data_IF_092858774466
#
_entry.id   IF_092858774466
#
_cell.length_a   1.000
_cell.length_b   1.000
_cell.length_c   1.000
_cell.angle_alpha   90.00
_cell.angle_beta   90.00
_cell.angle_gamma   90.00
#
_symmetry.space_group_name_H-M   'P 1'
#
loop_
_entity.id
_entity.type
_entity.pdbx_description
1 polymer ?
#
# COMPACT_ATOMS: atom_id res chain seq x y z
N UNK A 1 22.89 -6.41 -1.47
CA UNK A 1 23.78 -5.39 -0.95
C UNK A 1 22.49 -4.03 -1.26
N UNK A 2 21.49 -4.04 -0.95
CA UNK A 2 20.40 -2.95 -1.37
C UNK A 2 19.93 -2.09 -0.45
N UNK A 3 20.19 -2.09 0.84
CA UNK A 3 19.44 -1.63 2.25
C UNK A 3 20.11 -0.22 2.42
N UNK A 4 21.34 0.11 1.75
CA UNK A 4 21.93 1.36 2.05
C UNK A 4 20.96 3.11 1.66
N UNK A 5 20.40 2.59 0.76
CA UNK A 5 20.12 3.89 0.14
C UNK A 5 18.77 4.08 1.05
N UNK A 6 18.17 3.80 1.46
CA UNK A 6 16.72 4.03 2.56
C UNK A 6 17.56 4.76 3.50
N UNK A 7 18.63 4.08 4.03
CA UNK A 7 19.23 4.58 5.58
C UNK A 7 19.98 5.89 5.34
N UNK A 8 20.43 6.37 4.39
CA UNK A 8 21.25 7.02 3.74
C UNK A 8 19.41 8.60 3.67
N UNK A 9 18.77 8.22 3.18
CA UNK A 9 17.69 9.00 2.59
C UNK A 9 16.54 9.32 4.26
N UNK A 10 16.58 8.44 4.96
CA UNK A 10 16.11 8.88 6.31
C UNK A 10 17.29 9.93 6.95
N UNK A 11 18.58 9.52 7.06
CA UNK A 11 18.99 10.14 8.22
C UNK A 11 19.50 11.72 7.26
N UNK A 12 19.09 11.66 6.23
CA UNK A 12 19.26 12.99 5.24
C UNK A 12 18.42 14.02 5.00
N UNK A 13 17.16 13.11 5.66
CA UNK A 13 15.74 14.36 5.56
C UNK A 13 15.36 14.22 7.00
N UNK A 14 16.00 13.56 8.18
CA UNK A 14 16.33 13.72 9.27
C UNK A 14 16.96 15.19 9.38
N UNK A 15 18.57 15.31 9.02
CA UNK A 15 19.04 16.43 9.29
C UNK A 15 18.96 17.31 8.09
N UNK A 16 18.15 17.25 6.99
CA UNK A 16 17.01 18.59 6.71
C UNK A 16 16.03 18.87 7.93
N UNK A 17 15.40 18.16 8.13
CA UNK A 17 14.32 18.87 9.30
C UNK A 17 14.49 19.17 10.93
N UNK A 18 15.82 19.13 10.89
CA UNK A 18 16.60 19.20 12.34
C UNK A 18 17.43 20.62 12.02
N UNK A 19 18.25 20.82 11.24
CA UNK A 19 19.41 21.62 10.83
C UNK A 19 20.57 21.43 11.72
N UNK A 20 20.66 20.52 11.98
CA UNK A 20 22.27 19.68 12.99
C UNK A 20 22.44 19.27 12.11
N UNK A 21 24.02 19.73 11.90
CA UNK A 21 25.12 18.83 10.90
C UNK A 21 25.29 17.64 11.76
N UNK A 22 25.32 17.41 12.74
CA UNK A 22 26.58 16.28 13.45
C UNK A 22 24.81 15.97 14.35
N UNK A 23 24.57 14.58 13.61
CA UNK A 23 23.50 13.90 14.24
C UNK A 23 24.44 12.73 15.17
N UNK A 24 25.65 12.59 15.42
CA UNK A 24 26.77 11.70 16.64
C UNK A 24 26.31 11.98 17.66
N UNK A 25 26.01 13.47 18.11
CA UNK A 25 25.09 13.34 19.71
C UNK A 25 23.79 13.82 19.26
N UNK A 26 22.86 13.45 18.63
CA UNK A 26 21.75 13.49 18.55
C UNK A 26 20.66 12.25 18.44
N UNK A 27 20.79 11.36 18.60
CA UNK A 27 20.17 10.24 17.96
C UNK A 27 18.88 10.72 19.29
N UNK A 28 18.78 11.12 20.48
CA UNK A 28 17.46 11.19 21.77
C UNK A 28 16.40 12.10 20.76
N UNK A 29 16.74 13.38 20.27
CA UNK A 29 16.21 14.34 19.50
C UNK A 29 15.50 13.94 18.12
N UNK A 30 16.15 13.12 17.31
CA UNK A 30 15.94 12.39 16.06
C UNK A 30 14.64 11.34 16.16
N UNK A 31 14.78 10.53 17.39
CA UNK A 31 14.32 9.40 17.94
C UNK A 31 13.01 9.31 18.42
N UNK A 32 12.82 11.13 19.41
CA UNK A 32 11.43 11.52 19.32
C UNK A 32 10.41 12.54 18.90
N UNK A 33 11.50 13.09 17.89
CA UNK A 33 11.18 13.74 16.53
C UNK A 33 9.74 12.10 15.57
N UNK A 34 10.92 11.35 15.59
CA UNK A 34 10.29 10.17 14.68
C UNK A 34 9.23 9.54 15.40
N UNK A 35 9.30 9.37 16.54
CA UNK A 35 7.69 8.51 17.43
C UNK A 35 6.66 9.31 16.78
N UNK A 36 6.62 10.85 17.37
CA UNK A 36 5.73 11.72 16.93
C UNK A 36 4.99 11.73 15.70
N UNK A 37 6.04 11.65 14.85
CA UNK A 37 5.66 11.74 12.95
C UNK A 37 5.60 10.37 12.41
N UNK A 38 5.92 9.53 13.05
CA UNK A 38 5.97 7.70 12.30
C UNK A 38 5.30 6.98 12.93
N UNK A 39 4.61 5.97 12.10
CA UNK A 39 4.03 4.67 12.96
C UNK A 39 5.26 4.22 13.84
N UNK A 40 4.54 3.10 14.68
CA UNK A 40 5.83 2.38 15.61
C UNK A 40 6.35 1.47 14.51
N UNK A 41 5.58 0.53 13.72
CA UNK A 41 6.54 -0.03 12.89
C UNK A 41 7.70 0.48 11.75
N UNK A 42 7.45 1.58 11.71
CA UNK A 42 8.38 2.72 10.84
C UNK A 42 9.18 3.38 12.06
N UNK A 43 8.96 3.80 13.43
CA UNK A 43 10.15 3.75 14.03
C UNK A 43 11.23 2.58 14.52
N UNK A 44 10.37 1.07 14.60
CA UNK A 44 11.22 -0.16 15.22
C UNK A 44 11.98 -0.24 14.16
N UNK A 45 11.59 -0.37 12.91
CA UNK A 45 11.95 -0.49 11.47
C UNK A 45 13.61 0.21 11.33
N UNK A 46 13.83 1.39 11.26
CA UNK A 46 14.12 2.79 11.38
C UNK A 46 15.85 2.16 12.97
N UNK A 47 14.77 2.45 14.05
CA UNK A 47 16.03 1.77 14.92
C UNK A 47 16.71 0.50 14.65
N UNK A 48 16.06 -0.58 14.35
CA UNK A 48 16.60 -1.42 13.99
C UNK A 48 17.69 -1.43 13.16
N UNK A 49 17.69 -0.81 12.05
CA UNK A 49 18.91 -0.40 11.23
C UNK A 49 19.97 0.54 11.79
N UNK A 50 19.52 1.18 12.50
CA UNK A 50 20.32 2.25 13.11
C UNK A 50 21.19 1.42 14.27
N UNK A 51 20.58 0.21 14.97
CA UNK A 51 21.27 -0.54 16.08
C UNK A 51 22.52 -0.95 15.89
N UNK A 52 23.25 -1.00 14.43
CA UNK A 52 23.94 -2.13 14.40
C UNK A 52 25.32 -0.77 14.35
N UNK A 53 25.20 0.47 14.12
CA UNK A 53 26.02 1.51 14.41
C UNK A 53 25.83 2.70 15.25
N UNK A 54 24.51 2.52 16.02
CA UNK A 54 24.41 3.12 17.05
C UNK A 54 23.91 2.41 18.29
N UNK A 55 24.66 1.80 18.95
CA UNK A 55 24.36 0.80 20.15
C UNK A 55 22.98 1.03 21.49
N UNK A 56 22.86 2.35 21.84
CA UNK A 56 21.90 3.11 22.02
C UNK A 56 20.96 2.72 21.60
N UNK A 57 20.81 2.60 20.37
CA UNK A 57 19.06 2.78 19.85
C UNK A 57 18.95 1.44 20.13
N UNK A 58 19.77 0.27 20.86
CA UNK A 58 18.93 -0.71 21.56
C UNK A 58 17.81 -0.26 22.72
N UNK A 59 18.05 0.43 23.53
CA UNK A 59 17.43 0.95 24.87
C UNK A 59 15.96 1.85 24.24
N UNK A 60 16.30 2.64 23.37
CA UNK A 60 15.19 3.03 22.12
C UNK A 60 14.36 1.64 21.89
N UNK A 61 14.65 1.01 21.16
CA UNK A 61 13.72 0.06 20.46
C UNK A 61 13.32 -1.07 21.33
N UNK A 62 13.38 -1.39 22.21
CA UNK A 62 12.98 -1.65 24.12
C UNK A 62 12.07 -0.98 24.52
N UNK A 63 12.13 0.59 24.57
CA UNK A 63 11.06 1.43 24.85
C UNK A 63 9.75 1.75 24.04
N UNK A 64 10.25 1.60 22.67
CA UNK A 64 9.45 1.43 21.53
C UNK A 64 8.57 -0.13 21.81
N UNK A 65 8.90 -1.14 21.40
CA UNK A 65 9.11 -2.56 22.04
C UNK A 65 7.22 -2.46 23.47
N UNK A 66 8.25 -1.47 24.03
CA UNK A 66 7.19 -1.52 25.72
C UNK A 66 6.14 -0.94 25.01
N UNK A 67 6.03 -0.04 24.50
CA UNK A 67 4.48 0.85 24.14
C UNK A 67 3.99 -0.20 22.97
N UNK A 68 4.65 -1.33 22.68
CA UNK A 68 3.89 -2.00 21.45
C UNK A 68 2.10 -2.12 21.81
N UNK A 69 2.09 -2.93 23.06
CA UNK A 69 0.98 -3.25 23.41
C UNK A 69 -0.53 -1.71 23.56
N UNK A 70 0.30 -0.73 23.40
CA UNK A 70 -0.58 0.46 23.91
C UNK A 70 -0.98 0.74 22.29
N UNK A 71 -0.19 0.09 21.15
CA UNK A 71 -0.36 1.00 19.56
C UNK A 71 -1.44 -0.35 19.05
N UNK A 72 -0.96 -1.11 19.57
CA UNK A 72 -1.83 -2.91 19.34
C UNK A 72 -3.56 -2.17 19.64
N UNK A 73 -3.55 -1.72 20.78
CA UNK A 73 -4.98 -1.30 21.86
C UNK A 73 -5.70 0.04 20.84
N UNK A 74 -4.81 0.65 20.15
CA UNK A 74 -5.13 1.64 19.63
C UNK A 74 -5.58 1.43 17.91
N UNK A 75 -4.85 0.65 17.59
CA UNK A 75 -5.15 -0.60 15.99
C UNK A 75 -6.71 -1.27 16.10
N UNK A 76 -6.43 -1.78 17.27
CA UNK A 76 -7.41 -2.75 17.73
C UNK A 76 -8.99 -2.43 17.84
N UNK A 77 -9.28 -0.73 18.30
CA UNK A 77 -9.75 0.25 18.75
C UNK A 77 -10.13 1.08 17.49
N UNK A 78 -9.95 0.68 16.37
CA UNK A 78 -10.34 1.17 14.94
C UNK A 78 -10.80 2.60 15.10
N UNK A 79 -10.28 3.29 15.96
CA UNK A 79 -10.49 4.87 16.60
C UNK A 79 -10.00 5.24 14.63
N UNK A 80 -9.46 5.84 14.33
CA UNK A 80 -9.08 7.26 13.39
C UNK A 80 -8.49 7.45 14.72
N UNK A 81 -7.06 8.89 14.35
CA UNK A 81 -6.20 9.66 14.50
C UNK A 81 -7.32 11.15 13.81
N UNK A 82 -6.79 12.14 14.60
CA UNK A 82 -7.53 13.10 13.57
C UNK A 82 -6.83 13.63 12.37
N UNK A 83 -5.71 13.37 12.56
CA UNK A 83 -4.55 12.89 11.11
C UNK A 83 -5.60 11.99 10.01
N UNK A 84 -5.98 11.17 10.65
CA UNK A 84 -6.47 10.16 9.98
C UNK A 84 -7.84 10.57 9.03
N UNK A 85 -8.55 10.75 10.07
CA UNK A 85 -9.81 11.69 10.04
C UNK A 85 -9.99 12.94 8.58
N UNK A 86 -8.57 13.75 9.07
CA UNK A 86 -9.01 14.68 8.35
C UNK A 86 -8.60 14.70 6.46
N UNK A 87 -7.68 13.46 6.48
CA UNK A 87 -7.47 13.26 5.00
C UNK A 87 -8.10 11.68 4.73
N UNK A 88 -9.15 11.13 5.42
CA UNK A 88 -10.31 10.45 4.90
C UNK A 88 -11.34 10.62 3.87
N UNK A 89 -11.22 9.66 2.85
CA UNK A 89 -12.55 9.79 1.86
C UNK A 89 -12.40 8.87 1.88
N UNK A 90 -14.33 9.13 2.48
CA UNK A 90 -14.82 7.75 1.80
C UNK A 90 -15.10 6.92 0.64
N UNK A 91 -15.83 5.70 0.26
CA UNK A 91 -15.68 4.70 -0.75
C UNK A 91 -16.41 5.58 -1.60
N UNK A 92 -17.80 6.01 -1.42
CA UNK A 92 -18.20 6.77 -2.42
C UNK A 92 -17.22 7.52 -3.10
N UNK A 93 -16.88 8.77 -2.42
CA UNK A 93 -15.99 9.51 -2.85
C UNK A 93 -15.04 9.41 -3.85
N UNK A 94 -14.40 8.08 -3.55
CA UNK A 94 -13.55 7.65 -4.41
C UNK A 94 -14.32 7.33 -5.98
N UNK A 95 -15.01 6.37 -5.51
CA UNK A 95 -16.02 6.29 -7.06
C UNK A 95 -16.57 7.18 -7.89
N UNK A 96 -16.86 8.32 -6.78
CA UNK A 96 -17.18 9.64 -8.19
C UNK A 96 -16.26 10.38 -8.24
N UNK A 97 -15.16 10.65 -7.81
CA UNK A 97 -13.93 10.88 -8.25
C UNK A 97 -13.45 10.27 -9.17
N UNK A 98 -12.80 9.00 -9.33
CA UNK A 98 -12.92 8.58 -10.61
C UNK A 98 -13.78 8.58 -12.05
N UNK A 99 -14.77 8.78 -11.29
CA UNK A 99 -16.09 9.03 -12.50
C UNK A 99 -15.94 10.36 -13.17
N UNK A 100 -16.16 11.89 -12.20
CA UNK A 100 -15.98 12.61 -12.57
C UNK A 100 -14.56 13.12 -13.42
N UNK A 101 -13.49 13.01 -12.50
CA UNK A 101 -12.23 12.83 -13.38
C UNK A 101 -11.82 12.29 -14.55
N UNK A 102 -12.61 11.25 -14.83
CA UNK A 102 -12.15 10.33 -16.07
C UNK A 102 -11.38 10.88 -17.01
N UNK A 103 -12.15 11.78 -17.85
CA UNK A 103 -11.61 12.41 -19.26
C UNK A 103 -10.58 13.16 -19.01
N UNK A 104 -10.06 13.78 -17.52
CA UNK A 104 -9.13 14.59 -17.52
C UNK A 104 -7.41 13.68 -16.97
N UNK A 105 -8.03 12.51 -16.95
CA UNK A 105 -7.09 11.37 -16.56
C UNK A 105 -6.16 10.83 -17.63
N UNK A 106 -4.85 10.83 -17.69
CA UNK A 106 -4.17 10.13 -18.67
C UNK A 106 -4.73 8.71 -18.89
N UNK A 107 -4.10 7.55 -19.90
CA UNK A 107 -4.46 6.54 -19.89
C UNK A 107 -4.25 5.68 -18.74
N UNK A 108 -2.74 5.79 -17.67
CA UNK A 108 -1.87 5.09 -16.98
C UNK A 108 -2.85 5.53 -16.01
N UNK A 109 -3.29 7.08 -15.25
CA UNK A 109 -3.83 7.47 -14.58
C UNK A 109 -4.98 7.02 -14.26
N UNK A 110 -5.88 6.79 -15.31
CA UNK A 110 -7.49 5.98 -15.24
C UNK A 110 -7.27 4.23 -15.17
N UNK A 111 -6.08 3.53 -15.52
CA UNK A 111 -5.59 2.20 -15.39
C UNK A 111 -5.36 1.98 -14.23
N UNK A 112 -4.79 2.93 -12.98
CA UNK A 112 -4.21 3.47 -11.73
C UNK A 112 -5.95 3.32 -11.24
N UNK A 113 -6.58 4.17 -11.26
CA UNK A 113 -7.98 4.29 -10.98
C UNK A 113 -8.35 3.00 -10.93
N UNK A 114 -8.68 2.16 -11.95
CA UNK A 114 -9.64 1.19 -12.56
C UNK A 114 -9.10 0.15 -11.56
N UNK A 115 -8.23 -0.72 -11.64
CA UNK A 115 -6.81 -1.31 -11.03
C UNK A 115 -7.60 -1.69 -8.89
N UNK A 116 -7.70 -0.33 -8.93
CA UNK A 116 -7.74 0.04 -7.13
C UNK A 116 -9.46 0.29 -6.93
N UNK A 117 -10.64 0.34 -8.00
CA UNK A 117 -11.67 0.14 -7.86
C UNK A 117 -12.69 -0.44 -8.57
N UNK A 118 -12.61 -1.30 -9.53
CA UNK A 118 -13.32 -2.00 -10.21
C UNK A 118 -13.06 -4.01 -9.81
N UNK A 119 -11.96 -3.75 -8.66
CA UNK A 119 -11.69 -5.18 -8.00
C UNK A 119 -11.67 -4.47 -6.68
N UNK A 120 -11.62 -5.54 -5.46
CA UNK A 120 -11.33 -4.69 -4.33
C UNK A 120 -9.63 -4.23 -4.11
N UNK A 121 -9.43 -3.25 -3.49
CA UNK A 121 -7.82 -2.83 -3.19
C UNK A 121 -6.94 -3.43 -3.15
N UNK A 122 -6.08 -3.90 -3.23
CA UNK A 122 -4.90 -4.99 -3.32
C UNK A 122 -3.59 -3.80 -2.38
N UNK A 123 -2.42 -4.18 -2.25
CA UNK A 123 -1.37 -3.31 -1.93
C UNK A 123 -0.85 -2.38 -2.92
N UNK A 124 0.81 -2.55 -3.47
CA UNK A 124 1.26 -2.54 -4.27
C UNK A 124 1.76 -3.50 -5.21
N UNK A 125 0.83 -4.65 -4.75
CA UNK A 125 1.34 -6.12 -5.42
C UNK A 125 1.29 -6.25 -7.11
N UNK A 126 0.57 -5.08 -8.08
CA UNK A 126 0.41 -4.75 -8.94
C UNK A 126 1.50 -4.67 -9.86
N UNK A 127 2.82 -4.55 -8.78
CA UNK A 127 4.62 -4.33 -9.18
C UNK A 127 5.45 -5.10 -8.55
N UNK A 128 6.39 -6.02 -9.39
CA UNK A 128 5.69 -6.60 -10.55
C UNK A 128 4.95 -7.50 -10.95
N UNK A 129 4.21 -7.01 -12.24
CA UNK A 129 3.18 -7.92 -12.49
C UNK A 129 3.56 -8.68 -14.07
N UNK A 130 3.74 -9.31 -14.29
CA UNK A 130 4.45 -10.23 -15.70
C UNK A 130 3.34 -10.55 -16.84
N UNK A 131 3.07 -10.19 -17.99
CA UNK A 131 1.90 -10.29 -18.50
C UNK A 131 2.06 -11.65 -19.46
N UNK A 132 0.93 -12.45 -19.51
CA UNK A 132 1.59 -13.54 -20.10
C UNK A 132 -0.21 -14.08 -20.78
N UNK A 133 0.13 -14.98 -22.16
CA UNK A 133 -1.17 -15.35 -22.82
C UNK A 133 -1.83 -16.61 -22.24
N UNK A 134 -1.13 -17.40 -21.44
CA UNK A 134 -1.56 -18.40 -20.41
C UNK A 134 -0.80 -18.81 -19.17
N UNK A 135 -2.13 -19.90 -18.37
CA UNK A 135 -0.79 -19.91 -17.08
C UNK A 135 0.29 -20.22 -16.76
N UNK A 136 1.47 -19.61 -16.41
CA UNK A 136 2.99 -20.61 -16.36
C UNK A 136 2.75 -22.09 -15.87
N UNK A 137 3.09 -22.88 -15.73
CA UNK A 137 3.26 -24.37 -15.09
C UNK A 137 4.17 -24.12 -13.71
N UNK A 138 5.08 -23.21 -13.43
CA UNK A 138 5.60 -22.93 -12.57
C UNK A 138 5.44 -21.25 -12.58
N UNK A 139 4.92 -20.83 -11.16
CA UNK A 139 5.18 -19.54 -10.70
C UNK A 139 6.43 -19.03 -10.31
N UNK A 140 6.91 -18.25 -10.70
CA UNK A 140 8.35 -17.81 -10.53
C UNK A 140 8.19 -16.60 -9.11
N UNK A 141 9.21 -17.18 -8.01
CA UNK A 141 9.07 -15.94 -6.39
C UNK A 141 8.70 -14.87 -7.27
N UNK A 142 8.55 -13.93 -5.94
CA UNK A 142 8.36 -12.61 -6.65
C UNK A 142 7.82 -11.87 -7.15
N UNK A 143 6.94 -12.98 -8.03
CA UNK A 143 6.61 -12.12 -9.46
C UNK A 143 5.00 -12.47 -8.91
N UNK A 144 4.09 -11.54 -9.93
CA UNK A 144 2.62 -11.69 -10.01
C UNK A 144 2.33 -11.51 -11.43
N UNK A 145 1.19 -12.11 -12.44
CA UNK A 145 0.59 -12.36 -13.45
C UNK A 145 -0.77 -12.11 -13.49
N UNK A 146 -0.77 -10.95 -14.57
CA UNK A 146 -2.11 -11.05 -15.50
C UNK A 146 -1.94 -11.95 -16.78
N UNK A 147 -2.65 -12.97 -16.60
CA UNK A 147 -3.58 -13.84 -17.76
C UNK A 147 -4.36 -13.27 -18.91
N UNK A 148 -3.59 -13.21 -20.00
CA UNK A 148 -4.52 -12.18 -20.86
C UNK A 148 -4.90 -13.31 -21.67
N UNK A 149 -6.23 -13.94 -21.62
CA UNK A 149 -6.95 -14.64 -21.97
C UNK A 149 -8.08 -13.90 -22.67
N UNK A 150 -9.21 -14.74 -23.10
CA UNK A 150 -10.65 -14.18 -23.25
C UNK A 150 -11.30 -14.08 -22.16
N UNK A 151 -10.94 -14.32 -21.24
CA UNK A 151 -11.39 -14.26 -19.63
C UNK A 151 -10.55 -13.67 -18.63
N UNK A 152 -9.45 -12.99 -19.09
CA UNK A 152 -8.83 -12.36 -17.95
C UNK A 152 -8.32 -12.23 -16.33
N UNK A 153 -7.22 -12.36 -16.12
CA UNK A 153 -7.54 -12.62 -14.63
C UNK A 153 -6.25 -12.52 -14.20
N UNK A 154 -5.91 -12.19 -12.55
CA UNK A 154 -4.84 -11.86 -12.21
C UNK A 154 -4.50 -13.33 -11.35
N UNK A 155 -3.37 -13.46 -11.10
CA UNK A 155 -2.34 -14.65 -10.00
C UNK A 155 -1.67 -13.50 -9.18
N UNK A 156 -2.13 -13.56 -7.87
CA UNK A 156 -0.75 -13.32 -6.76
C UNK A 156 -0.44 -14.12 -6.14
N UNK A 157 0.63 -14.15 -6.58
CA UNK A 157 1.54 -15.22 -5.52
C UNK A 157 2.72 -14.87 -5.07
N UNK A 158 3.15 -13.33 -5.58
CA UNK A 158 4.07 -12.31 -4.47
C UNK A 158 3.54 -11.28 -3.49
N UNK A 159 2.84 -11.69 -2.78
CA UNK A 159 2.24 -11.14 -1.40
C UNK A 159 2.50 -11.30 0.11
N UNK A 160 2.54 -10.72 0.93
CA UNK A 160 2.61 -10.32 2.16
C UNK A 160 2.43 -11.85 3.12
N UNK A 161 1.09 -12.45 2.57
CA UNK A 161 0.31 -13.35 3.61
C UNK A 161 0.32 -14.46 2.33
N UNK A 162 0.92 -14.37 1.61
CA UNK A 162 1.19 -15.86 0.44
C UNK A 162 1.30 -17.30 1.14
N UNK A 163 2.31 -17.18 1.98
CA UNK A 163 3.09 -18.05 2.42
C UNK A 163 1.62 -19.42 3.47
N UNK A 164 0.53 -18.66 3.95
CA UNK A 164 -0.10 -19.04 4.57
C UNK A 164 -1.56 -18.93 3.68
N UNK A 165 -1.52 -18.56 2.83
CA UNK A 165 -3.40 -18.42 2.00
C UNK A 165 -2.71 -18.80 0.48
N UNK A 166 -1.97 -19.14 -0.23
CA UNK A 166 -1.50 -19.43 -1.13
C UNK A 166 -2.07 -18.70 -2.26
N UNK A 167 -1.81 -19.31 -3.37
CA UNK A 167 -1.92 -17.88 -4.88
C UNK A 167 -3.47 -17.66 -4.98
N UNK A 168 -3.87 -16.25 -5.01
CA UNK A 168 -5.08 -15.71 -5.37
C UNK A 168 -5.54 -15.43 -7.07
N UNK A 169 -6.63 -16.21 -7.53
CA UNK A 169 -6.83 -15.83 -8.41
C UNK A 169 -7.94 -15.11 -8.48
N UNK A 170 -8.08 -13.82 -9.33
CA UNK A 170 -8.98 -12.81 -9.34
C UNK A 170 -9.54 -12.43 -10.78
N UNK A 171 -10.30 -12.84 -10.97
CA UNK A 171 -11.36 -12.49 -12.30
C UNK A 171 -10.87 -10.83 -12.55
N UNK A 172 -10.69 -10.33 -14.04
CA UNK A 172 -10.77 -9.03 -14.16
C UNK A 172 -12.60 -8.86 -14.81
N UNK A 173 -12.33 -7.89 -14.29
CA UNK A 173 -13.99 -7.43 -14.95
C UNK A 173 -13.66 -6.91 -16.25
N UNK A 174 -15.07 -6.75 -17.45
CA UNK A 174 -14.88 -6.46 -18.31
C UNK A 174 -14.68 -4.95 -18.86
N UNK A 175 -14.98 -3.75 -17.40
CA UNK A 175 -14.55 -2.53 -17.03
C UNK A 175 -12.98 -2.73 -17.26
N UNK A 176 -12.82 -3.42 -16.03
CA UNK A 176 -11.21 -3.40 -16.04
C UNK A 176 -10.27 -3.73 -17.07
N UNK A 177 -10.85 -4.81 -17.85
CA UNK A 177 -10.31 -4.90 -18.65
C UNK A 177 -10.14 -4.24 -19.99
N UNK A 178 -11.29 -3.47 -20.40
CA UNK A 178 -10.72 -2.29 -21.31
C UNK A 178 -10.14 -1.20 -20.98
N UNK A 179 -9.50 -0.88 -19.67
CA UNK A 179 -8.53 0.12 -19.28
C UNK A 179 -7.51 -0.69 -19.36
N UNK A 180 -7.09 -1.95 -19.43
CA UNK A 180 -5.82 -2.79 -19.41
C UNK A 180 -5.55 -2.39 -20.75
N UNK A 181 -6.65 -3.11 -21.48
CA UNK A 181 -6.34 -2.90 -23.29
C UNK A 181 -5.95 -1.86 -23.66
N UNK A 182 -6.81 -0.50 -23.30
CA UNK A 182 -6.33 0.43 -23.89
C UNK A 182 -4.97 1.34 -23.02
N UNK A 183 -4.47 0.67 -22.61
CA UNK A 183 -3.53 1.49 -21.74
C UNK A 183 -2.21 0.71 -22.32
N UNK A 184 -2.11 -0.42 -21.89
CA UNK A 184 -1.32 -1.93 -22.01
C UNK A 184 -0.92 -2.43 -23.70
N UNK A 185 -0.29 -1.71 -24.32
CA UNK A 185 0.17 -2.76 -25.79
C UNK A 185 0.54 -3.93 -25.31
N UNK A 186 0.30 -4.92 -26.93
CA UNK A 186 -0.06 -6.41 -26.76
C UNK A 186 1.58 -6.95 -26.28
N UNK A 187 2.78 -6.12 -26.78
CA UNK A 187 4.27 -6.40 -26.31
C UNK A 187 4.71 -5.87 -25.21
N UNK A 188 3.81 -5.46 -24.33
CA UNK A 188 4.21 -5.24 -22.83
C UNK A 188 4.74 -6.41 -22.10
N UNK A 189 5.38 -6.75 -21.56
CA UNK A 189 6.13 -7.75 -20.27
C UNK A 189 5.47 -7.87 -19.01
N UNK A 190 5.19 -6.39 -19.17
CA UNK A 190 4.55 -5.90 -17.35
C UNK A 190 3.74 -5.33 -17.34
N UNK A 191 2.33 -5.42 -16.68
CA UNK A 191 1.07 -4.49 -16.59
C UNK A 191 1.54 -3.29 -16.09
N UNK A 192 2.56 -2.93 -15.58
CA UNK A 192 3.04 -1.25 -15.44
C UNK A 192 4.48 -1.71 -15.40
N UNK A 193 4.79 -1.05 -16.61
CA UNK A 193 6.33 -0.25 -17.27
C UNK A 193 7.03 0.52 -17.31
N UNK A 194 8.77 0.84 -17.49
CA UNK A 194 9.01 1.96 -17.86
C UNK A 194 9.07 2.16 -19.60
N UNK A 195 9.27 2.94 -20.34
CA UNK A 195 9.54 3.13 -21.81
C UNK A 195 10.50 2.22 -22.21
N UNK A 196 11.62 1.89 -21.22
CA UNK A 196 12.53 0.58 -21.59
C UNK A 196 11.81 -1.04 -21.41
N UNK A 197 11.24 -0.70 -20.82
CA UNK A 197 10.63 -2.30 -20.47
C UNK A 197 10.52 -2.96 -19.10
N UNK A 198 11.53 -1.90 -18.31
CA UNK A 198 11.64 -2.54 -17.10
C UNK A 198 9.79 -2.00 -15.93
N UNK A 199 9.77 -3.47 -14.79
CA UNK A 199 8.28 -3.38 -14.31
C UNK A 199 8.82 -2.03 -13.27
N UNK A 200 7.81 -1.40 -13.37
CA UNK A 200 7.61 -0.50 -12.06
C UNK A 200 7.64 -1.06 -10.79
N UNK A 201 8.37 0.23 -9.75
CA UNK A 201 8.79 -0.13 -8.50
C UNK A 201 7.78 -0.03 -7.77
N UNK A 202 7.55 -0.72 -6.40
CA UNK A 202 6.34 -0.19 -5.42
C UNK A 202 6.06 1.50 -5.29
N UNK A 203 7.92 1.80 -5.25
CA UNK A 203 7.55 3.41 -4.87
C UNK A 203 6.99 4.26 -6.11
N UNK A 204 7.25 3.77 -7.33
CA UNK A 204 6.82 4.52 -8.19
C UNK A 204 5.28 4.67 -8.52
N UNK A 205 4.69 3.19 -8.17
CA UNK A 205 3.34 3.06 -7.80
C UNK A 205 2.46 3.93 -7.20
N UNK A 206 3.04 4.01 -5.54
CA UNK A 206 2.56 4.55 -4.60
C UNK A 206 2.76 6.15 -5.05
N UNK A 207 4.03 6.77 -5.39
CA UNK A 207 3.84 7.88 -5.77
C UNK A 207 2.78 8.45 -7.06
N UNK A 208 2.33 7.35 -7.40
CA UNK A 208 1.83 7.65 -9.14
C UNK A 208 0.69 7.72 -8.24
N UNK A 209 -0.11 6.86 -7.39
CA UNK A 209 -1.62 7.01 -6.96
C UNK A 209 -1.21 8.17 -6.22
N UNK A 210 -0.79 8.78 -5.31
CA UNK A 210 -0.61 9.92 -4.50
C UNK A 210 -0.83 11.30 -5.44
N UNK A 211 0.06 11.21 -6.79
CA UNK A 211 -0.27 12.37 -6.97
C UNK A 211 -1.60 12.64 -7.74
N UNK A 212 -2.18 11.19 -8.41
CA UNK A 212 -3.16 11.52 -8.89
C UNK A 212 -4.68 12.60 -8.30
N UNK A 213 -4.93 11.96 -6.77
CA UNK A 213 -5.33 12.72 -6.17
C UNK A 213 -4.73 13.87 -5.68
N UNK A 214 -3.41 14.06 -5.52
CA UNK A 214 -2.96 15.61 -5.28
C UNK A 214 -3.12 16.34 -6.21
N UNK A 215 -3.19 16.15 -7.40
CA UNK A 215 -4.01 16.91 -8.78
C UNK A 215 -5.11 17.74 -9.05
N UNK A 216 -6.22 16.66 -8.38
CA UNK A 216 -7.45 16.59 -8.68
C UNK A 216 -7.91 17.46 -7.62
N UNK A 217 -7.86 17.20 -6.62
CA UNK A 217 -8.73 17.34 -4.95
C UNK A 217 -7.71 18.00 -3.90
N UNK A 218 -6.39 18.25 -4.42
CA UNK A 218 -5.38 18.58 -3.39
C UNK A 218 -5.39 17.59 -1.78
N UNK A 219 -5.98 16.53 -2.15
CA UNK A 219 -5.87 15.71 -1.00
C UNK A 219 -4.05 14.51 -1.31
N UNK A 220 -3.42 14.80 -0.35
CA UNK A 220 -2.50 13.87 -0.36
C UNK A 220 -2.75 12.46 0.93
N UNK A 221 -3.54 11.52 -0.39
CA UNK A 221 -3.65 10.11 -0.35
C UNK A 221 -3.57 9.60 -0.82
N UNK A 222 -2.58 8.01 -0.87
CA UNK A 222 -2.87 6.94 -1.49
C UNK A 222 -3.48 5.63 -1.36
N UNK A 223 -2.99 4.59 -2.15
CA UNK A 223 -3.51 3.09 -2.05
C UNK A 223 -3.80 2.59 -0.64
N UNK A 224 -3.13 2.82 0.76
CA UNK A 224 -3.97 2.83 2.06
C UNK A 224 -4.96 3.28 2.09
N UNK A 225 -5.48 4.87 1.71
CA UNK A 225 -6.98 5.19 1.88
C UNK A 225 -8.02 4.19 0.65
N UNK A 226 -7.67 4.13 -0.32
CA UNK A 226 -8.65 2.64 -0.95
C UNK A 226 -8.90 1.69 0.14
N UNK A 227 -7.67 1.11 0.68
CA UNK A 227 -7.79 -0.17 1.61
C UNK A 227 -8.77 0.52 2.95
N UNK A 228 -8.64 1.55 3.24
CA UNK A 228 -9.54 1.67 4.59
C UNK A 228 -10.51 2.02 4.31
N UNK A 229 -10.90 3.49 2.86
CA UNK A 229 -12.16 3.44 2.40
C UNK A 229 -13.31 1.96 2.27
N UNK A 230 -12.68 1.12 1.41
CA UNK A 230 -13.42 -0.01 0.90
C UNK A 230 -13.80 -1.05 2.54
N UNK A 231 -12.75 -0.91 3.36
CA UNK A 231 -12.73 -1.78 4.39
C UNK A 231 -14.12 -0.91 5.33
N UNK A 232 -14.05 0.16 5.23
CA UNK A 232 -14.78 0.79 5.93
C UNK A 232 -16.38 0.61 5.59
N UNK A 233 -16.47 0.92 4.18
CA UNK A 233 -17.56 0.91 3.83
C UNK A 233 -17.94 -0.55 3.69
N UNK A 234 -17.76 -1.76 3.66
CA UNK A 234 -17.84 -3.12 3.22
C UNK A 234 -18.03 -3.81 4.93
N UNK A 235 -17.40 -3.09 5.82
CA UNK A 235 -16.66 -3.73 6.87
C UNK A 235 -17.90 -3.23 8.17
N UNK A 236 -18.99 -2.16 7.95
CA UNK A 236 -19.91 -0.97 8.52
C UNK A 236 -20.82 -2.18 9.29
N UNK A 237 -21.31 -2.40 10.69
CA UNK A 237 -22.01 -2.98 11.20
C UNK A 237 -21.49 -3.89 11.85
N UNK A 238 -22.31 -4.96 12.72
CA UNK A 238 -21.60 -6.36 13.08
C UNK A 238 -21.42 -7.02 12.33
N UNK A 239 -20.44 -7.44 11.31
CA UNK A 239 -20.48 -8.47 10.54
C UNK A 239 -20.17 -9.89 10.91
N UNK A 240 -20.89 -11.14 10.24
CA UNK A 240 -20.31 -12.06 10.94
C UNK A 240 -18.78 -12.56 10.08
N UNK A 241 -18.42 -13.55 10.67
CA UNK A 241 -16.98 -14.02 10.76
C UNK A 241 -16.60 -14.31 9.48
N UNK A 242 -17.52 -14.58 8.87
CA UNK A 242 -17.25 -15.31 7.33
C UNK A 242 -17.03 -14.30 6.21
N UNK A 243 -18.19 -12.97 6.52
CA UNK A 243 -18.06 -12.19 5.77
C UNK A 243 -16.68 -11.14 6.25
N UNK A 244 -16.36 -10.89 6.82
CA UNK A 244 -14.99 -10.30 7.06
C UNK A 244 -13.54 -11.32 6.67
N UNK A 245 -13.72 -12.51 6.63
CA UNK A 245 -12.99 -13.32 6.19
C UNK A 245 -12.87 -13.39 4.49
N UNK A 246 -14.04 -12.57 4.43
CA UNK A 246 -14.00 -12.84 2.80
C UNK A 246 -13.77 -12.14 1.89
N UNK A 247 -13.96 -10.53 3.10
CA UNK A 247 -13.46 -9.07 2.27
C UNK A 247 -11.95 -9.10 2.62
N UNK A 248 -11.72 -9.90 3.65
CA UNK A 248 -9.79 -9.76 4.10
C UNK A 248 -9.29 -10.82 2.73
N UNK A 249 -9.83 -12.24 2.30
CA UNK A 249 -9.39 -12.66 1.39
C UNK A 249 -9.07 -11.58 -0.15
N UNK A 250 -10.14 -11.29 -0.20
CA UNK A 250 -10.82 -10.52 -1.59
C UNK A 250 -9.54 -9.31 -1.50
N UNK A 251 -8.93 -8.63 -0.35
CA UNK A 251 -7.86 -7.61 -0.44
C UNK A 251 -6.57 -8.55 -0.12
N UNK A 252 -6.60 -9.70 -0.42
CA UNK A 252 -5.42 -10.34 0.31
C UNK A 252 -4.51 -10.23 1.74
N UNK A 253 -5.42 -10.09 2.76
CA UNK A 253 -4.79 -9.89 3.91
C UNK A 253 -5.19 -10.94 4.86
N UNK A 254 -5.05 -11.27 6.23
CA UNK A 254 -5.67 -11.78 6.75
C UNK A 254 -6.75 -11.19 7.45
N UNK A 255 -7.92 -11.97 8.61
CA UNK A 255 -8.82 -11.28 8.99
C UNK A 255 -8.77 -10.09 9.71
N UNK A 256 -7.62 -10.06 11.24
CA UNK A 256 -7.03 -9.36 11.74
C UNK A 256 -6.95 -8.09 11.08
N UNK A 257 -5.95 -8.41 10.36
CA UNK A 257 -5.39 -7.17 8.89
C UNK A 257 -6.79 -6.59 8.46
N UNK A 258 -7.85 -6.99 8.10
CA UNK A 258 -8.54 -6.56 7.52
C UNK A 258 -9.47 -5.39 8.25
N UNK A 259 -9.59 -6.01 9.52
CA UNK A 259 -10.10 -5.28 10.35
C UNK A 259 -9.47 -4.50 10.68
N UNK A 260 -8.10 -4.29 11.25
CA UNK A 260 -7.39 -2.97 10.93
C UNK A 260 -7.56 -1.83 9.94
N UNK A 261 -7.89 -2.24 8.93
CA UNK A 261 -8.35 -1.30 7.78
C UNK A 261 -9.50 -0.60 8.23
N UNK A 262 -10.87 -0.80 9.45
CA UNK A 262 -11.71 -0.33 9.36
C UNK A 262 -11.80 0.85 10.22
N UNK A 263 -12.57 1.89 10.21
CA UNK A 263 -12.91 2.71 10.61
C UNK A 263 -13.96 2.70 11.58
N UNK A 264 -14.22 2.68 12.70
CA UNK A 264 -15.74 2.54 12.99
C UNK A 264 -16.64 3.92 13.45
N UNK A 265 -15.80 4.95 13.60
CA UNK A 265 -15.82 6.18 14.01
C UNK A 265 -16.32 7.10 11.94
N UNK A 266 -16.24 6.55 11.48
CA UNK A 266 -15.85 7.27 9.36
C UNK A 266 -16.74 6.21 9.14
N UNK A 267 -17.89 6.66 8.12
CA UNK A 267 -18.95 5.75 7.28
C UNK A 267 -20.00 5.51 8.33
#
# INVERSE_FOLDING_TARGET
>A
MATSTTHITILKKLRADTGEENLGSIPLKALEAMDARYSFSSTRVALSALRKQYPECKEFLDEVKKRGPQWKELDESQEPTEAQKKKFVSWSNILEFRDEYYNEMTPIQRLLMALYTYIPPVRLDFTPMKIVTRKPLKLEDGLNYYVRTKKPYFIFHSYKTHAHYGDKKVLVPPKLQKEIDATVPVDHAYLLQDEAGAPWQETRLSQTVARIFKQFHSMNTGVGMFRHSYATKFHAGQLPLAAIKKTASSMMHGPLQSMSYRFLSLE
#
